data_IF_015581562816
#
_entry.id   IF_015581562816
#
_cell.length_a   1.000
_cell.length_b   1.000
_cell.length_c   1.000
_cell.angle_alpha   90.00
_cell.angle_beta   90.00
_cell.angle_gamma   90.00
#
_symmetry.space_group_name_H-M   'P 1'
#
loop_
_entity.id
_entity.type
_entity.pdbx_description
1 polymer ?
#
# COMPACT_ATOMS: atom_id res chain seq x y z
N UNK A 1 2.09 -8.03 -13.86
CA UNK A 1 0.76 -7.19 -13.60
C UNK A 1 0.22 -6.35 -12.41
N UNK A 2 1.27 -4.96 -12.59
CA UNK A 2 1.86 -4.07 -11.87
C UNK A 2 0.75 -3.61 -11.71
N UNK A 3 -0.34 -3.35 -12.24
CA UNK A 3 -1.84 -2.32 -12.11
C UNK A 3 -2.45 -2.86 -11.20
N UNK A 4 -2.97 -3.86 -11.15
CA UNK A 4 -3.95 -4.49 -10.69
C UNK A 4 -3.58 -5.18 -9.28
N UNK A 5 -2.27 -5.17 -9.25
CA UNK A 5 -1.88 -4.90 -7.73
C UNK A 5 -1.62 -3.76 -6.87
N UNK A 6 -1.56 -3.19 -7.73
CA UNK A 6 -1.12 -1.54 -7.28
C UNK A 6 -3.16 -1.35 -6.38
N UNK A 7 -3.86 -1.63 -7.28
CA UNK A 7 -5.29 -1.10 -6.33
C UNK A 7 -5.55 -1.92 -5.97
N UNK A 8 -5.17 -3.25 -5.83
CA UNK A 8 -5.40 -3.75 -4.86
C UNK A 8 -4.81 -3.35 -3.40
N UNK A 9 -3.32 -3.13 -3.64
CA UNK A 9 -3.01 -2.71 -2.21
C UNK A 9 -3.61 -1.16 -1.88
N UNK A 10 -4.08 -0.55 -2.57
CA UNK A 10 -4.57 0.92 -2.47
C UNK A 10 -5.94 0.48 -1.62
N UNK A 11 -6.76 -0.25 -2.55
CA UNK A 11 -7.98 -0.60 -1.75
C UNK A 11 -7.60 -1.59 -0.18
N UNK A 12 -6.53 -2.58 -0.18
CA UNK A 12 -6.43 -2.52 0.98
C UNK A 12 -5.94 -1.76 1.89
N UNK A 13 -5.26 -0.79 1.79
CA UNK A 13 -4.73 0.08 2.66
C UNK A 13 -5.63 0.95 2.97
N UNK A 14 -6.82 1.51 2.19
CA UNK A 14 -8.01 2.11 2.32
C UNK A 14 -8.78 1.25 3.55
N UNK A 15 -8.89 0.12 3.31
CA UNK A 15 -9.75 -0.98 4.19
C UNK A 15 -9.39 -0.70 5.55
N UNK A 16 -8.13 -0.81 5.69
CA UNK A 16 -7.04 -0.55 7.38
C UNK A 16 -7.17 0.72 7.13
N UNK A 17 -7.33 2.08 7.05
CA UNK A 17 -8.07 3.49 7.20
C UNK A 17 -9.51 3.33 7.93
N UNK A 18 -10.44 2.46 7.62
CA UNK A 18 -12.01 2.28 7.94
C UNK A 18 -11.93 1.64 9.28
N UNK A 19 -10.93 0.99 9.75
CA UNK A 19 -11.12 -0.34 10.79
C UNK A 19 -10.43 0.08 11.98
N UNK A 20 -10.87 0.16 13.53
CA UNK A 20 -10.24 0.24 14.34
C UNK A 20 -9.74 -1.62 14.92
N UNK A 21 -8.53 -1.63 14.20
CA UNK A 21 -7.71 -2.97 14.49
C UNK A 21 -6.26 -2.89 14.40
N UNK A 22 -5.43 -3.53 14.76
CA UNK A 22 -4.32 -3.83 14.62
C UNK A 22 -3.93 -4.91 13.96
N UNK A 23 -3.28 -4.69 12.79
CA UNK A 23 -2.63 -5.60 11.59
C UNK A 23 -1.41 -5.77 12.48
N UNK A 24 -0.93 -7.37 12.12
CA UNK A 24 0.36 -7.68 11.54
C UNK A 24 1.38 -6.34 11.88
N UNK A 25 2.87 -6.59 11.62
CA UNK A 25 3.54 -6.27 11.94
C UNK A 25 4.05 -5.53 10.30
N UNK A 26 4.12 -6.41 9.71
CA UNK A 26 4.29 -6.34 7.96
C UNK A 26 3.50 -5.74 7.65
N UNK A 27 2.11 -5.83 7.67
CA UNK A 27 0.54 -5.18 7.31
C UNK A 27 0.73 -3.64 7.07
N UNK A 28 1.37 -3.37 8.64
CA UNK A 28 0.78 -2.16 9.05
C UNK A 28 2.58 -1.21 8.69
N UNK A 29 3.69 -1.92 8.01
CA UNK A 29 4.81 -1.34 7.56
C UNK A 29 4.43 -1.16 6.49
N UNK A 30 3.58 -2.18 5.52
CA UNK A 30 3.23 -1.73 3.74
C UNK A 30 1.85 -1.03 3.68
N UNK A 31 1.04 -0.76 5.05
CA UNK A 31 0.33 0.57 4.45
C UNK A 31 0.60 1.58 4.79
N UNK A 32 2.07 1.85 6.01
CA UNK A 32 2.96 3.29 6.20
C UNK A 32 3.61 3.44 4.85
N UNK A 33 3.93 2.55 3.85
CA UNK A 33 4.84 2.88 2.61
C UNK A 33 3.78 3.46 1.98
N UNK A 34 2.37 2.33 1.39
CA UNK A 34 1.54 3.78 0.73
C UNK A 34 1.31 4.34 0.79
N UNK A 35 1.07 5.01 2.38
CA UNK A 35 0.58 6.22 2.56
C UNK A 35 1.80 7.43 2.25
N UNK A 36 3.15 6.77 1.78
CA UNK A 36 3.87 7.76 1.70
C UNK A 36 4.06 8.33 0.38
N UNK A 37 2.55 7.58 -0.73
CA UNK A 37 2.66 7.76 -2.46
C UNK A 37 1.49 8.34 -2.42
N UNK A 38 0.22 7.85 -1.73
CA UNK A 38 -1.11 7.73 -1.95
C UNK A 38 -1.80 8.31 -0.45
N UNK A 39 -2.37 9.14 -0.59
CA UNK A 39 -2.99 10.27 0.46
C UNK A 39 -4.44 9.32 0.95
N UNK A 40 -4.86 9.16 2.20
CA UNK A 40 -6.20 8.82 2.36
C UNK A 40 -7.39 9.27 1.50
N UNK A 41 -8.15 8.06 1.07
CA UNK A 41 -9.44 8.96 0.14
C UNK A 41 -10.78 9.22 1.08
N UNK A 42 -10.59 10.72 1.21
CA UNK A 42 -11.42 11.27 2.17
C UNK A 42 -12.76 11.64 0.96
N UNK A 43 -12.53 12.20 0.31
CA UNK A 43 -14.10 12.68 -0.84
C UNK A 43 -13.20 12.02 -2.00
N UNK A 44 -14.15 11.95 -2.71
CA UNK A 44 -13.98 11.20 -4.35
C UNK A 44 -13.30 12.20 -4.90
N UNK A 45 -12.01 11.69 -5.57
CA UNK A 45 -11.14 12.45 -7.11
C UNK A 45 -10.93 10.88 -7.84
N UNK A 46 -10.52 11.69 -9.03
CA UNK A 46 -9.78 10.98 -10.56
C UNK A 46 -8.63 10.18 -9.66
N UNK A 47 -9.08 8.70 -9.85
CA UNK A 47 -8.11 7.95 -9.90
C UNK A 47 -6.55 7.25 -9.90
N UNK A 48 -6.94 7.83 -11.84
CA UNK A 48 -6.11 7.56 -12.38
C UNK A 48 -4.25 7.81 -11.81
N UNK A 49 -4.32 9.07 -11.15
CA UNK A 49 -3.07 9.48 -10.92
C UNK A 49 -3.04 8.26 -9.88
N UNK A 50 -3.62 7.92 -8.66
CA UNK A 50 -2.86 7.10 -7.37
C UNK A 50 -2.56 5.93 -7.94
N UNK A 51 -3.42 5.27 -9.47
CA UNK A 51 -3.31 4.18 -9.45
C UNK A 51 -1.82 3.67 -10.24
N UNK A 52 -1.38 5.10 -10.96
CA UNK A 52 -0.21 5.43 -11.59
C UNK A 52 0.94 4.69 -10.80
N UNK A 53 0.87 6.46 -9.61
CA UNK A 53 1.62 5.96 -8.73
C UNK A 53 1.69 4.24 -7.88
N UNK A 54 0.55 3.91 -7.64
CA UNK A 54 0.61 2.60 -7.06
C UNK A 54 1.18 1.51 -8.04
N UNK A 55 1.14 1.76 -9.36
CA UNK A 55 1.89 1.16 -10.39
C UNK A 55 3.13 1.12 -10.76
N UNK A 56 3.34 2.30 -10.38
CA UNK A 56 5.02 2.32 -10.00
C UNK A 56 6.07 2.07 -8.87
N UNK A 57 5.10 2.14 -7.81
CA UNK A 57 5.22 1.78 -5.94
C UNK A 57 5.36 0.12 -6.21
N UNK A 58 4.30 -0.80 -6.80
CA UNK A 58 4.59 -2.46 -6.79
C UNK A 58 5.51 -2.56 -7.78
N UNK A 59 6.06 -1.82 -8.84
CA UNK A 59 7.11 -2.59 -9.86
C UNK A 59 8.64 -2.12 -9.20
N UNK A 60 8.49 -1.22 -8.22
CA UNK A 60 10.09 -1.01 -7.43
C UNK A 60 10.34 -2.02 -6.37
N UNK A 61 8.99 -2.84 -6.07
CA UNK A 61 9.09 -3.63 -4.94
C UNK A 61 9.68 -3.04 -3.42
N UNK A 62 9.30 -1.58 -3.17
CA UNK A 62 9.94 -1.04 -2.12
C UNK A 62 9.38 -1.58 -0.89
N UNK A 63 7.50 -1.75 -1.28
CA UNK A 63 7.02 -2.76 -0.17
C UNK A 63 7.46 -3.70 0.01
N UNK A 64 8.18 -4.37 -0.58
CA UNK A 64 8.44 -5.76 0.11
C UNK A 64 9.51 -5.87 0.46
N UNK A 65 10.64 -4.57 0.40
CA UNK A 65 11.79 -4.32 0.81
C UNK A 65 11.61 -3.73 2.61
N UNK A 66 10.52 -2.60 2.24
CA UNK A 66 10.38 -2.22 4.00
C UNK A 66 9.88 -3.06 4.76
N UNK A 67 9.08 -4.16 3.84
CA UNK A 67 8.28 -5.09 5.10
C UNK A 67 9.11 -6.26 5.53
N UNK A 68 10.08 -6.33 4.15
CA UNK A 68 11.06 -7.48 5.30
C UNK A 68 12.42 -7.08 6.44
N UNK A 69 12.33 -5.52 5.97
CA UNK A 69 13.56 -5.19 6.27
C UNK A 69 12.85 -4.71 8.46
N UNK A 70 11.35 -4.41 8.21
CA UNK A 70 10.40 -5.00 9.37
C UNK A 70 10.77 -6.29 9.46
N UNK A 71 10.22 -7.47 9.12
CA UNK A 71 9.92 -8.79 9.59
C UNK A 71 10.62 -9.48 9.07
N UNK A 72 11.86 -9.05 9.05
CA UNK A 72 12.55 -10.64 8.31
C UNK A 72 12.30 -10.69 7.14
N UNK A 73 13.67 -11.39 6.13
CA UNK A 73 13.45 -12.06 5.02
C UNK A 73 12.34 -13.07 5.04
N UNK A 74 11.36 -12.92 4.42
CA UNK A 74 10.26 -13.48 3.65
C UNK A 74 10.42 -14.75 2.86
N UNK A 75 11.40 -15.04 2.45
CA UNK A 75 11.52 -16.18 1.43
C UNK A 75 12.97 -15.61 0.66
#
# INVERSE_FOLDING_TARGET
AYGVLGIEFMAAAQALDFREFTPGKGVRKAKEVIRRYVDFLDEDRPLYPDHTRMKALVESCEILEEVEAAVGSLG
#
